data_IF_044517768353
#
_entry.id   IF_044517768353
#
_cell.length_a   1.000
_cell.length_b   1.000
_cell.length_c   1.000
_cell.angle_alpha   90.00
_cell.angle_beta   90.00
_cell.angle_gamma   90.00
#
_symmetry.space_group_name_H-M   'P 1'
#
loop_
_entity.id
_entity.type
_entity.pdbx_description
1 polymer ?
#
# COMPACT_ATOMS: atom_id res chain seq x y z
N UNK A 1 5.77 -16.07 30.99
CA UNK A 1 5.81 -14.88 30.28
C UNK A 1 7.16 -14.23 29.54
N UNK A 2 8.02 -14.84 29.89
CA UNK A 2 9.08 -14.59 28.87
C UNK A 2 9.49 -14.78 27.75
N UNK A 3 8.79 -15.74 27.56
CA UNK A 3 8.51 -15.88 25.52
C UNK A 3 7.74 -15.18 25.54
N UNK A 4 6.86 -14.60 25.58
CA UNK A 4 5.35 -13.64 24.89
C UNK A 4 6.55 -12.18 24.99
N UNK A 5 7.45 -11.75 25.97
CA UNK A 5 8.25 -10.80 25.69
C UNK A 5 9.52 -10.66 24.86
N UNK A 6 9.79 -11.92 24.22
CA UNK A 6 10.71 -12.23 23.50
C UNK A 6 10.00 -11.92 22.21
N UNK A 7 8.99 -13.02 21.87
CA UNK A 7 8.14 -12.82 20.76
C UNK A 7 8.04 -11.68 20.42
N UNK A 8 7.24 -10.73 21.29
CA UNK A 8 7.16 -8.95 21.12
C UNK A 8 8.04 -8.17 20.56
N UNK A 9 9.16 -8.34 21.20
CA UNK A 9 10.50 -7.69 20.86
C UNK A 9 10.99 -8.24 19.10
N UNK A 10 10.51 -9.57 19.45
CA UNK A 10 11.41 -9.84 17.61
C UNK A 10 10.06 -9.40 16.60
N UNK A 11 8.91 -8.98 17.02
CA UNK A 11 7.89 -9.08 16.04
C UNK A 11 8.09 -7.27 15.40
N UNK A 12 8.47 -6.41 16.57
CA UNK A 12 8.53 -5.22 16.59
C UNK A 12 9.91 -5.09 16.25
N UNK A 13 11.05 -5.99 15.91
CA UNK A 13 12.80 -5.38 15.28
C UNK A 13 12.24 -5.51 13.80
N UNK A 14 11.48 -7.25 13.80
CA UNK A 14 11.12 -7.21 11.92
C UNK A 14 9.81 -6.18 11.65
N UNK A 15 9.61 -5.58 12.32
CA UNK A 15 8.14 -4.41 11.65
C UNK A 15 8.98 -2.63 11.63
N UNK A 16 10.05 -2.79 12.36
CA UNK A 16 10.89 -1.60 12.51
C UNK A 16 11.79 -1.68 11.43
N UNK A 17 12.69 -3.11 11.35
CA UNK A 17 13.35 -3.04 10.24
C UNK A 17 13.10 -3.12 8.58
N UNK A 18 12.08 -3.61 8.60
CA UNK A 18 10.88 -3.97 7.36
C UNK A 18 10.10 -2.58 7.30
N UNK A 19 9.44 -2.07 7.79
CA UNK A 19 8.33 -1.01 7.61
C UNK A 19 9.14 0.94 8.15
N UNK A 20 9.72 1.04 8.87
CA UNK A 20 10.11 1.89 9.94
C UNK A 20 11.48 2.67 9.36
N UNK A 21 12.80 2.07 9.59
CA UNK A 21 13.73 2.11 8.61
C UNK A 21 13.39 3.22 7.44
N UNK A 22 13.15 2.19 6.15
CA UNK A 22 13.22 2.36 5.23
C UNK A 22 12.17 3.55 4.72
N UNK A 23 11.29 3.60 5.26
CA UNK A 23 10.28 5.10 6.00
C UNK A 23 10.60 6.48 6.49
N UNK A 24 11.90 5.75 7.04
CA UNK A 24 12.52 7.10 7.54
C UNK A 24 13.80 7.63 7.79
N UNK A 25 14.49 6.65 8.05
CA UNK A 25 16.31 7.19 7.47
C UNK A 25 16.25 6.69 5.87
N UNK A 26 15.27 5.93 5.46
CA UNK A 26 15.95 5.82 3.86
C UNK A 26 15.46 7.02 3.13
N UNK A 27 13.72 8.02 3.58
CA UNK A 27 13.76 8.72 3.09
C UNK A 27 14.14 10.03 3.79
N UNK A 28 14.91 10.43 4.28
CA UNK A 28 15.91 11.20 4.75
C UNK A 28 17.52 11.34 4.05
N UNK A 29 17.66 9.99 3.74
CA UNK A 29 19.11 9.44 2.66
C UNK A 29 18.69 9.65 1.18
N UNK A 30 17.94 9.47 0.94
CA UNK A 30 16.98 9.83 -0.60
C UNK A 30 15.94 9.70 -0.72
N UNK A 31 14.88 10.64 -0.11
CA UNK A 31 13.84 11.13 -0.23
C UNK A 31 13.71 12.69 -0.98
N UNK A 32 15.12 12.95 -0.69
CA UNK A 32 14.90 14.54 -1.55
C UNK A 32 15.01 14.30 -3.30
N UNK A 33 15.61 13.14 -3.76
CA UNK A 33 15.47 12.84 -5.16
C UNK A 33 14.28 12.83 -5.82
N UNK A 34 12.95 12.10 -5.37
CA UNK A 34 12.10 12.17 -6.02
C UNK A 34 11.08 13.30 -5.48
N UNK A 35 11.28 13.66 -4.27
CA UNK A 35 10.98 15.43 -3.84
C UNK A 35 11.32 16.56 -4.43
N UNK A 36 12.71 16.49 -4.87
CA UNK A 36 13.28 17.54 -5.51
C UNK A 36 12.13 17.81 -7.15
N UNK A 37 11.80 16.72 -7.67
CA UNK A 37 11.16 16.75 -9.00
C UNK A 37 9.71 17.21 -8.08
N UNK A 38 8.98 16.35 -7.45
CA UNK A 38 7.63 16.77 -6.77
C UNK A 38 7.72 18.17 -6.35
N UNK A 39 8.66 18.61 -5.39
CA UNK A 39 8.27 20.06 -4.78
C UNK A 39 8.31 20.76 -6.57
N UNK A 40 9.63 20.59 -7.30
CA UNK A 40 9.89 21.21 -8.12
C UNK A 40 8.76 21.64 -9.30
N UNK A 41 7.61 21.02 -9.39
CA UNK A 41 7.12 21.20 -10.64
C UNK A 41 5.61 21.96 -9.42
N UNK A 42 5.75 21.97 -8.24
CA UNK A 42 4.90 22.22 -7.67
C UNK A 42 4.77 23.84 -7.01
N UNK A 43 6.46 23.69 -6.55
CA UNK A 43 6.87 25.17 -6.01
C UNK A 43 7.38 26.06 -6.35
N UNK A 44 6.86 27.28 -6.67
CA UNK A 44 6.79 28.84 -7.22
C UNK A 44 8.20 29.09 -7.11
N UNK A 45 8.85 30.46 -7.24
CA UNK A 45 9.93 30.65 -7.12
C UNK A 45 10.51 31.35 -5.88
N UNK A 46 9.53 31.07 -5.37
CA UNK A 46 10.09 31.48 -3.77
C UNK A 46 10.69 30.26 -2.71
N UNK A 47 10.39 28.75 -3.54
CA UNK A 47 11.16 28.14 -2.79
C UNK A 47 12.58 27.64 -3.45
N UNK A 48 12.48 28.06 -4.45
CA UNK A 48 14.03 28.07 -5.19
C UNK A 48 14.61 29.34 -5.11
N UNK A 49 14.27 30.37 -4.26
CA UNK A 49 15.21 30.83 -3.70
C UNK A 49 15.57 31.07 -2.08
N UNK A 50 14.76 29.88 -1.78
CA UNK A 50 15.10 29.58 -0.35
C UNK A 50 16.32 28.80 0.10
N UNK A 51 17.09 28.75 1.51
CA UNK A 51 18.38 28.43 2.03
C UNK A 51 18.36 26.69 1.45
N UNK A 52 19.84 26.60 1.34
CA UNK A 52 19.74 24.86 0.44
C UNK A 52 19.17 24.06 2.06
N UNK A 53 19.48 24.47 3.33
CA UNK A 53 18.60 23.45 4.28
C UNK A 53 17.22 23.21 4.13
N UNK A 54 16.57 24.50 4.14
CA UNK A 54 15.17 24.76 3.39
C UNK A 54 14.80 23.62 2.45
N UNK A 55 15.32 23.74 1.56
CA UNK A 55 15.38 23.11 0.36
C UNK A 55 15.17 21.63 0.47
N UNK A 56 16.25 21.30 1.13
CA UNK A 56 16.04 19.98 1.57
C UNK A 56 15.51 19.08 2.47
N UNK A 57 15.06 20.02 3.29
CA UNK A 57 13.76 19.76 4.45
C UNK A 57 12.54 19.61 3.55
N UNK A 58 12.64 20.27 2.14
CA UNK A 58 11.05 20.24 1.56
C UNK A 58 11.10 18.98 1.03
N UNK A 59 12.01 19.47 0.31
CA UNK A 59 12.07 17.80 -0.98
C UNK A 59 12.16 16.55 -0.12
N UNK A 60 13.06 16.72 1.07
CA UNK A 60 12.69 15.17 1.90
C UNK A 60 11.60 14.77 2.33
N UNK A 61 10.82 15.54 2.61
CA UNK A 61 9.61 15.76 3.00
C UNK A 61 8.09 15.36 1.80
N UNK A 62 8.47 16.05 0.66
CA UNK A 62 7.83 15.80 -0.38
C UNK A 62 8.18 14.83 -1.27
N UNK A 63 9.48 14.32 -1.21
CA UNK A 63 9.64 12.50 -1.51
C UNK A 63 9.29 11.54 -0.25
N UNK A 64 8.39 11.47 0.35
CA UNK A 64 7.95 10.41 1.02
C UNK A 64 7.38 9.38 0.36
N UNK A 65 6.77 10.18 -0.70
CA UNK A 65 6.10 9.15 -1.59
C UNK A 65 5.16 8.83 -0.85
N UNK A 66 5.27 7.31 -1.15
CA UNK A 66 4.23 5.74 -0.85
C UNK A 66 4.93 5.40 1.12
N UNK A 67 5.98 6.25 1.17
CA UNK A 67 6.34 5.47 2.47
C UNK A 67 5.57 6.22 3.83
N UNK A 68 4.94 7.08 3.51
CA UNK A 68 3.76 7.45 4.99
C UNK A 68 2.95 5.89 5.06
N UNK A 69 2.33 5.86 3.85
CA UNK A 69 2.02 4.38 4.65
C UNK A 69 2.42 2.93 4.93
N UNK A 70 3.81 3.19 4.81
CA UNK A 70 4.67 2.02 6.12
C UNK A 70 4.56 2.73 7.47
N UNK A 71 4.77 3.93 7.50
CA UNK A 71 5.02 4.07 8.81
C UNK A 71 3.90 4.33 9.21
N UNK A 72 2.29 4.49 8.54
CA UNK A 72 1.39 4.00 9.21
C UNK A 72 0.87 2.32 9.58
N UNK A 73 1.43 1.27 9.16
CA UNK A 73 1.13 -0.01 8.78
C UNK A 73 2.45 -0.36 10.41
N UNK A 74 3.39 0.24 10.29
CA UNK A 74 4.51 0.22 11.63
C UNK A 74 3.21 0.82 13.19
N UNK A 75 2.60 1.60 12.88
CA UNK A 75 1.57 2.00 14.11
C UNK A 75 0.42 1.61 14.50
N UNK A 76 -0.20 0.81 12.99
CA UNK A 76 -1.32 -0.14 13.31
C UNK A 76 -0.60 -0.88 13.93
N UNK A 77 0.72 -1.98 13.43
CA UNK A 77 1.07 -3.08 13.88
C UNK A 77 1.54 -2.81 15.64
N UNK A 78 1.98 -1.46 16.00
CA UNK A 78 1.90 -1.26 17.67
C UNK A 78 0.82 -1.23 18.47
N UNK A 79 -0.05 -0.55 18.24
CA UNK A 79 -1.55 -0.60 18.01
C UNK A 79 -2.15 -2.08 18.55
N UNK A 80 -1.71 -3.08 17.67
CA UNK A 80 -2.23 -4.55 17.67
C UNK A 80 -1.46 -5.04 18.68
N UNK A 81 -0.34 -4.89 18.84
CA UNK A 81 0.62 -5.11 20.02
C UNK A 81 -0.43 -4.92 21.64
N UNK A 82 -0.48 -3.80 21.22
CA UNK A 82 -0.97 -2.96 22.73
C UNK A 82 -2.61 -3.81 23.02
N UNK A 83 -3.64 -3.72 22.17
CA UNK A 83 -4.93 -4.93 22.31
C UNK A 83 -4.91 -6.30 21.89
N UNK A 84 -3.45 -6.91 22.13
CA UNK A 84 -3.07 -7.91 21.69
C UNK A 84 -3.90 -9.41 22.30
N UNK A 85 -4.47 -8.71 23.87
CA UNK A 85 -5.02 -9.89 24.75
C UNK A 85 -6.31 -9.90 24.04
N UNK A 86 -6.98 -9.22 24.15
CA UNK A 86 -8.73 -8.77 23.88
C UNK A 86 -8.28 -8.92 22.76
N UNK A 87 -7.58 -8.74 21.48
CA UNK A 87 -7.46 -9.55 20.08
C UNK A 87 -7.74 -11.04 19.95
N UNK A 88 -6.30 -11.33 20.85
CA UNK A 88 -6.33 -13.31 20.84
C UNK A 88 -7.89 -13.35 21.56
N UNK A 89 -8.70 -13.13 22.42
CA UNK A 89 -9.87 -13.24 23.55
C UNK A 89 -10.80 -13.66 21.87
N UNK A 90 -10.70 -12.06 21.22
CA UNK A 90 -11.71 -12.01 20.24
C UNK A 90 -11.38 -13.11 19.06
N UNK A 91 -10.04 -12.87 18.91
CA UNK A 91 -9.68 -14.14 17.45
C UNK A 91 -10.88 -15.19 17.96
N UNK A 92 -10.46 -16.15 19.03
CA UNK A 92 -10.91 -17.55 19.87
C UNK A 92 -12.07 -17.35 19.39
N UNK A 93 -12.89 -16.47 19.71
CA UNK A 93 -14.59 -16.18 19.53
C UNK A 93 -14.53 -16.13 18.04
N UNK A 94 -13.83 -15.22 17.28
CA UNK A 94 -14.48 -14.71 16.08
C UNK A 94 -14.08 -16.16 15.00
N UNK A 95 -12.71 -16.99 15.60
CA UNK A 95 -12.66 -18.25 14.97
C UNK A 95 -13.78 -19.44 15.20
N UNK A 96 -14.31 -19.21 16.24
CA UNK A 96 -15.60 -19.95 16.77
C UNK A 96 -17.14 -20.09 15.93
N UNK A 97 -17.53 -18.79 15.69
CA UNK A 97 -18.55 -17.98 14.54
C UNK A 97 -18.14 -18.33 13.29
N UNK A 98 -17.20 -18.40 12.61
CA UNK A 98 -17.04 -18.40 11.16
C UNK A 98 -16.84 -19.88 10.81
N UNK A 99 -17.12 -20.83 11.97
CA UNK A 99 -16.97 -21.92 11.16
C UNK A 99 -18.04 -22.16 10.43
N UNK A 100 -18.93 -21.26 9.86
CA UNK A 100 -20.45 -22.11 8.94
C UNK A 100 -20.29 -20.78 7.78
N UNK A 101 -20.23 -21.68 6.78
CA UNK A 101 -20.26 -20.67 5.33
C UNK A 101 -21.33 -19.39 5.32
N UNK A 102 -22.55 -19.55 5.87
CA UNK A 102 -23.78 -18.75 6.12
C UNK A 102 -22.70 -16.97 6.99
N UNK A 103 -22.29 -17.71 7.73
CA UNK A 103 -21.50 -16.36 9.06
C UNK A 103 -20.30 -15.50 7.73
N UNK A 104 -19.72 -16.43 6.87
CA UNK A 104 -18.82 -15.70 6.23
C UNK A 104 -19.28 -14.39 4.93
N UNK A 105 -20.53 -15.21 4.83
CA UNK A 105 -21.45 -14.67 3.56
C UNK A 105 -22.04 -12.40 4.51
N UNK A 106 -22.26 -12.86 5.33
CA UNK A 106 -22.97 -12.04 6.49
C UNK A 106 -21.40 -11.36 6.44
N UNK A 107 -20.49 -11.83 7.01
CA UNK A 107 -19.01 -10.93 6.86
C UNK A 107 -18.53 -9.87 5.97
N UNK A 108 -19.03 -10.68 4.69
CA UNK A 108 -18.55 -10.07 3.91
C UNK A 108 -19.58 -8.97 3.50
N UNK A 109 -20.46 -9.13 3.80
CA UNK A 109 -21.20 -7.84 3.85
C UNK A 109 -21.13 -6.51 4.72
N UNK A 110 -21.24 -7.09 5.97
CA UNK A 110 -20.97 -6.02 6.71
C UNK A 110 -19.12 -5.31 6.61
N UNK A 111 -18.59 -5.96 6.20
CA UNK A 111 -16.75 -5.53 5.41
C UNK A 111 -16.65 -4.60 4.57
N UNK A 112 -17.84 -4.31 3.63
CA UNK A 112 -18.66 -3.10 2.69
C UNK A 112 -18.64 -1.93 3.36
N UNK A 113 -19.46 -2.00 4.44
CA UNK A 113 -19.75 -0.81 5.31
C UNK A 113 -18.83 -0.45 6.31
N UNK A 114 -18.08 -1.10 6.65
CA UNK A 114 -16.92 -1.30 7.39
C UNK A 114 -15.74 -0.36 6.85
N UNK A 115 -15.76 -0.91 5.44
CA UNK A 115 -14.64 0.18 4.45
C UNK A 115 -15.30 1.46 4.29
N UNK A 116 -16.57 1.46 3.65
CA UNK A 116 -17.02 2.78 3.07
C UNK A 116 -17.42 3.71 3.80
N UNK A 117 -17.93 2.78 5.49
CA UNK A 117 -17.77 4.18 6.59
C UNK A 117 -16.17 4.54 7.49
N UNK A 118 -15.01 3.50 7.19
CA UNK A 118 -14.45 3.55 7.55
C UNK A 118 -13.24 5.09 6.39
N UNK A 119 -13.66 4.68 5.34
CA UNK A 119 -13.54 5.56 4.29
C UNK A 119 -13.90 7.05 4.32
N UNK A 120 -14.27 7.22 5.45
CA UNK A 120 -15.07 8.97 5.77
C UNK A 120 -14.00 9.21 7.28
N UNK A 121 -13.62 8.53 7.78
CA UNK A 121 -13.25 8.55 9.03
C UNK A 121 -11.34 9.02 8.69
N UNK A 122 -10.83 9.76 9.46
CA UNK A 122 -9.45 9.99 9.96
C UNK A 122 -8.67 10.29 8.32
N UNK A 123 -9.58 11.01 7.45
CA UNK A 123 -8.62 11.57 6.16
C UNK A 123 -8.18 12.61 6.35
N UNK A 124 -6.55 13.27 5.89
CA UNK A 124 -6.13 14.69 6.24
C UNK A 124 -6.80 15.11 5.33
N UNK A 125 -6.89 16.81 5.74
CA UNK A 125 -7.84 17.69 5.20
C UNK A 125 -6.14 18.35 3.74
N UNK A 126 -5.37 17.71 4.11
CA UNK A 126 -4.20 18.74 3.46
C UNK A 126 -3.48 17.93 2.60
N UNK A 127 -3.49 16.57 2.60
CA UNK A 127 -3.00 15.46 1.64
C UNK A 127 -4.11 14.30 2.13
N UNK A 128 -4.89 14.73 0.71
CA UNK A 128 -6.36 13.84 0.29
C UNK A 128 -6.36 12.27 0.71
N UNK A 129 -4.82 11.95 -0.26
CA UNK A 129 -4.47 10.56 -0.35
C UNK A 129 -4.25 10.03 1.09
N UNK A 130 -3.82 10.73 2.33
CA UNK A 130 -3.53 10.17 3.57
C UNK A 130 -5.23 9.50 4.37
N UNK A 131 -5.58 8.73 4.24
CA UNK A 131 -6.42 7.90 4.12
C UNK A 131 -6.58 6.96 5.57
N UNK A 132 -6.42 7.51 6.88
CA UNK A 132 -6.04 6.80 7.73
C UNK A 132 -7.47 6.09 8.34
N UNK A 133 -8.35 6.21 8.19
CA UNK A 133 -9.81 5.03 8.31
C UNK A 133 -9.77 3.93 7.71
N UNK A 134 -9.58 4.09 6.42
CA UNK A 134 -10.26 2.96 5.50
C UNK A 134 -8.68 1.98 5.49
N UNK A 135 -7.11 2.56 5.01
CA UNK A 135 -6.19 1.58 5.51
C UNK A 135 -6.28 1.04 7.14
N UNK A 136 -6.36 1.40 8.48
CA UNK A 136 -6.46 1.13 9.10
C UNK A 136 -7.82 -0.24 8.97
N UNK A 137 -8.80 -0.03 8.90
CA UNK A 137 -9.90 -1.29 8.74
C UNK A 137 -9.66 -2.39 7.45
N UNK A 138 -9.07 -1.83 6.93
CA UNK A 138 -8.35 -2.86 5.94
C UNK A 138 -7.47 -3.86 6.03
N UNK A 139 -6.23 -3.06 7.31
CA UNK A 139 -5.44 -3.92 8.15
C UNK A 139 -5.89 -4.79 8.96
N UNK A 140 -6.85 -4.33 9.56
CA UNK A 140 -7.55 -5.27 10.60
C UNK A 140 -8.17 -6.36 9.69
N UNK A 141 -9.03 -6.21 8.73
CA UNK A 141 -10.09 -7.04 7.89
C UNK A 141 -8.97 -8.39 6.89
N UNK A 142 -7.61 -7.82 7.01
CA UNK A 142 -6.25 -8.49 6.12
C UNK A 142 -6.21 -9.88 7.71
N UNK A 143 -5.80 -8.84 8.65
CA UNK A 143 -5.66 -9.39 9.58
C UNK A 143 -6.76 -10.86 10.21
N UNK A 144 -8.18 -10.37 10.50
CA UNK A 144 -8.52 -10.98 11.64
C UNK A 144 -10.00 -11.86 10.16
N UNK A 145 -10.02 -11.21 9.14
CA UNK A 145 -10.96 -12.06 7.94
C UNK A 145 -10.39 -12.50 7.19
N UNK A 146 -9.60 -12.23 5.96
CA UNK A 146 -9.10 -13.10 5.30
C UNK A 146 -7.51 -13.85 5.79
N UNK A 147 -7.32 -13.92 6.57
CA UNK A 147 -6.11 -14.51 7.51
C UNK A 147 -7.27 -16.48 7.88
N UNK A 148 -8.41 -16.43 7.69
CA UNK A 148 -9.20 -17.20 7.73
C UNK A 148 -9.36 -18.07 6.55
N UNK A 149 -8.94 -19.75 6.37
CA UNK A 149 -8.83 -20.35 5.42
C UNK A 149 -10.89 -20.62 4.72
N UNK A 150 -11.51 -20.83 5.92
CA UNK A 150 -12.40 -20.74 5.06
C UNK A 150 -13.40 -19.29 3.96
N UNK A 151 -13.09 -18.46 4.42
CA UNK A 151 -12.86 -17.14 4.07
C UNK A 151 -12.52 -17.47 2.72
N UNK A 152 -10.76 -17.73 2.69
CA UNK A 152 -10.49 -17.54 1.13
C UNK A 152 -10.89 -18.95 0.52
N UNK A 153 -11.59 -20.17 0.65
CA UNK A 153 -12.39 -20.99 0.00
C UNK A 153 -13.77 -20.46 -0.43
N UNK A 154 -14.25 -20.05 0.16
CA UNK A 154 -15.75 -18.97 -0.19
C UNK A 154 -15.08 -18.03 -1.48
N UNK A 155 -14.31 -17.20 -0.90
CA UNK A 155 -13.84 -16.09 -2.52
C UNK A 155 -13.46 -17.16 -3.31
N UNK A 156 -12.67 -18.03 -3.25
CA UNK A 156 -12.01 -19.01 -4.44
C UNK A 156 -13.09 -19.88 -4.91
N UNK A 157 -14.43 -20.24 -4.53
CA UNK A 157 -15.65 -20.55 -4.67
C UNK A 157 -16.29 -19.32 -5.89
N UNK A 158 -16.76 -18.61 -5.08
CA UNK A 158 -17.21 -17.34 -5.89
C UNK A 158 -15.91 -16.25 -6.40
N UNK A 159 -15.09 -16.82 -7.04
CA UNK A 159 -14.29 -16.22 -7.73
C UNK A 159 -15.00 -15.55 -9.09
N UNK A 160 -15.64 -16.11 -10.08
CA UNK A 160 -16.18 -15.24 -10.95
C UNK A 160 -17.24 -14.75 -11.14
N UNK A 161 -18.05 -14.82 -9.71
CA UNK A 161 -18.85 -13.17 -9.17
C UNK A 161 -18.35 -12.44 -8.68
N UNK A 162 -17.08 -12.34 -8.14
CA UNK A 162 -16.33 -10.95 -7.43
C UNK A 162 -15.82 -10.43 -8.54
N UNK A 163 -15.16 -11.12 -9.82
CA UNK A 163 -14.32 -10.63 -11.03
C UNK A 163 -15.37 -9.90 -11.09
N UNK A 164 -16.79 -10.29 -12.16
CA UNK A 164 -17.75 -9.64 -12.69
C UNK A 164 -18.11 -8.48 -12.12
N UNK A 165 -18.13 -8.52 -10.46
CA UNK A 165 -19.23 -7.74 -9.79
C UNK A 165 -17.91 -6.53 -9.43
N UNK A 166 -16.57 -6.82 -9.83
CA UNK A 166 -15.40 -6.05 -10.07
C UNK A 166 -15.33 -5.35 -11.11
N UNK A 167 -15.54 -5.75 -12.27
CA UNK A 167 -15.83 -5.24 -13.60
C UNK A 167 -16.56 -4.47 -13.94
N UNK A 168 -18.16 -4.62 -13.69
CA UNK A 168 -19.13 -3.78 -13.43
C UNK A 168 -19.49 -2.57 -12.96
N UNK A 169 -18.81 -2.66 -11.36
CA UNK A 169 -18.54 -1.52 -10.38
C UNK A 169 -17.31 -0.83 -11.11
N UNK A 170 -16.13 -1.14 -11.59
CA UNK A 170 -14.86 -0.47 -12.15
C UNK A 170 -15.54 0.35 -13.41
N UNK A 171 -16.44 -0.36 -14.15
CA UNK A 171 -17.15 0.34 -15.61
C UNK A 171 -17.87 1.49 -14.97
N UNK A 172 -19.33 0.95 -13.57
CA UNK A 172 -19.64 2.32 -13.09
C UNK A 172 -18.98 3.07 -12.32
N UNK A 173 -17.57 3.05 -11.57
CA UNK A 173 -16.56 3.86 -11.33
C UNK A 173 -16.04 5.28 -12.43
N UNK A 174 -16.01 4.46 -13.43
CA UNK A 174 -15.08 4.91 -14.56
C UNK A 174 -16.22 6.27 -14.63
N UNK A 175 -17.65 5.50 -15.39
CA UNK A 175 -18.48 6.71 -15.66
C UNK A 175 -18.95 7.86 -14.94
N UNK A 176 -19.33 7.63 -14.08
CA UNK A 176 -19.37 8.32 -12.67
C UNK A 176 -17.89 9.64 -12.05
N UNK A 177 -16.68 8.51 -12.62
CA UNK A 177 -15.71 9.82 -11.70
C UNK A 177 -15.13 10.26 -12.85
N UNK A 178 -15.26 10.10 -14.41
CA UNK A 178 -14.75 10.53 -15.66
C UNK A 178 -14.70 11.94 -15.16
N UNK A 179 -13.45 12.84 -15.70
CA UNK A 179 -13.21 13.88 -15.80
C UNK A 179 -13.32 15.02 -14.09
N UNK A 180 -13.23 13.93 -13.30
CA UNK A 180 -13.06 14.41 -11.96
C UNK A 180 -11.64 13.93 -11.62
N UNK A 181 -11.11 14.63 -10.50
CA UNK A 181 -9.13 14.28 -9.93
C UNK A 181 -9.49 13.22 -9.07
N UNK A 182 -8.80 12.12 -9.35
CA UNK A 182 -9.00 11.14 -8.77
C UNK A 182 -8.56 11.36 -7.20
N UNK A 183 -7.47 11.79 -7.03
CA UNK A 183 -6.80 11.92 -5.48
C UNK A 183 -7.59 13.00 -4.60
N UNK A 184 -8.68 13.20 -5.20
CA UNK A 184 -9.93 14.05 -4.35
C UNK A 184 -10.69 13.44 -3.65
N UNK A 185 -10.55 13.82 -1.97
CA UNK A 185 -11.06 12.51 -0.99
C UNK A 185 -12.38 12.37 -0.60
N UNK A 186 -13.80 13.90 -1.79
CA UNK A 186 -14.72 13.55 -1.83
C UNK A 186 -15.40 12.37 -3.16
N UNK A 187 -14.00 11.85 -3.78
CA UNK A 187 -14.62 10.98 -4.61
C UNK A 187 -14.26 9.55 -4.29
N UNK A 188 -13.04 9.69 -3.26
CA UNK A 188 -12.59 8.52 -2.52
C UNK A 188 -13.66 7.93 -1.68
N UNK A 189 -14.27 8.65 -1.19
CA UNK A 189 -15.71 8.69 0.38
C UNK A 189 -17.12 8.51 0.00
N UNK A 190 -16.76 8.29 -1.82
CA UNK A 190 -18.57 7.68 -2.11
C UNK A 190 -18.79 6.60 -2.47
N UNK A 191 -19.51 6.20 -1.95
CA UNK A 191 -20.14 4.21 -1.62
C UNK A 191 -19.48 3.87 -3.19
N UNK A 192 -19.89 3.94 -4.32
CA UNK A 192 -19.27 3.38 -5.25
C UNK A 192 -17.80 3.41 -5.63
N UNK A 193 -17.18 4.20 -5.26
CA UNK A 193 -15.47 4.15 -5.42
C UNK A 193 -15.41 3.14 -4.15
N UNK A 194 -15.79 3.19 -3.30
CA UNK A 194 -15.15 2.14 -2.06
C UNK A 194 -15.90 0.85 -2.45
N UNK A 195 -17.21 0.64 -2.99
CA UNK A 195 -17.38 -0.50 -4.02
C UNK A 195 -16.36 -1.09 -4.65
N UNK A 196 -16.42 -0.78 -6.26
CA UNK A 196 -15.22 -0.94 -7.21
C UNK A 196 -13.78 -1.18 -5.84
N UNK A 197 -13.81 -0.54 -4.96
CA UNK A 197 -12.29 -1.37 -4.32
C UNK A 197 -12.55 -2.35 -3.69
N UNK A 198 -13.81 -2.60 -3.00
CA UNK A 198 -14.26 -3.91 -2.00
C UNK A 198 -14.34 -4.74 -3.37
N UNK A 199 -15.48 -5.07 -4.74
CA UNK A 199 -15.32 -5.73 -5.40
C UNK A 199 -13.50 -6.48 -5.90
N UNK A 200 -13.01 -5.34 -6.11
CA UNK A 200 -11.70 -6.00 -7.09
C UNK A 200 -10.80 -6.58 -5.40
N UNK A 201 -10.96 -6.44 -4.53
CA UNK A 201 -10.26 -6.85 -3.34
C UNK A 201 -10.60 -8.16 -3.33
N UNK A 202 -11.96 -8.49 -3.26
CA UNK A 202 -12.73 -9.69 -3.45
C UNK A 202 -12.10 -10.82 -4.42
N UNK A 203 -12.11 -9.90 -5.46
CA UNK A 203 -12.12 -11.20 -6.86
C UNK A 203 -10.47 -10.91 -6.94
N UNK A 204 -9.42 -10.50 -6.39
CA UNK A 204 -8.13 -10.25 -6.46
C UNK A 204 -7.93 -11.60 -5.62
N UNK A 205 -8.49 -11.63 -4.44
CA UNK A 205 -8.23 -12.51 -3.61
C UNK A 205 -8.54 -13.97 -3.73
N UNK A 206 -10.01 -14.15 -4.84
CA UNK A 206 -10.66 -15.26 -4.66
C UNK A 206 -9.57 -15.68 -6.39
N UNK A 207 -9.47 -14.91 -7.19
CA UNK A 207 -8.67 -15.31 -8.02
C UNK A 207 -7.34 -15.74 -7.76
N UNK A 208 -6.51 -15.04 -7.36
CA UNK A 208 -5.17 -16.00 -6.88
C UNK A 208 -5.58 -17.18 -5.97
N UNK A 209 -6.42 -16.79 -4.96
CA UNK A 209 -6.56 -18.03 -4.21
C UNK A 209 -7.01 -19.30 -5.40
N UNK A 210 -7.31 -19.56 -6.21
CA UNK A 210 -8.10 -20.11 -7.49
C UNK A 210 -6.36 -20.74 -8.00
N UNK A 211 -5.89 -19.72 -8.80
CA UNK A 211 -5.00 -19.70 -9.48
C UNK A 211 -2.79 -19.24 -9.55
N UNK A 212 -3.06 -18.40 -8.34
CA UNK A 212 -1.61 -17.74 -7.93
C UNK A 212 -1.35 -18.21 -6.96
N UNK A 213 -1.88 -19.09 -5.96
CA UNK A 213 -1.28 -19.87 -4.71
C UNK A 213 -0.28 -20.97 -5.16
N UNK A 214 0.67 -20.55 -6.10
CA UNK A 214 1.37 -21.71 -6.73
C UNK A 214 3.02 -21.04 -6.20
N UNK A 215 3.86 -22.42 -5.68
CA UNK A 215 5.26 -22.06 -4.81
C UNK A 215 6.38 -22.53 -6.04
N UNK A 216 6.88 -21.60 -6.15
CA UNK A 216 8.24 -22.28 -7.52
C UNK A 216 9.16 -21.05 -7.09
N UNK A 217 10.16 -21.43 -7.67
CA UNK A 217 11.71 -19.96 -7.93
C UNK A 217 11.42 -18.55 -7.89
N UNK A 218 10.19 -18.69 -8.87
CA UNK A 218 9.50 -17.08 -9.60
C UNK A 218 8.74 -16.45 -8.56
N UNK A 219 7.87 -17.47 -8.05
CA UNK A 219 6.57 -16.49 -7.09
C UNK A 219 7.65 -16.29 -5.66
N UNK A 220 9.07 -17.25 -5.61
CA UNK A 220 9.90 -16.85 -4.23
C UNK A 220 9.98 -15.60 -4.12
N UNK A 221 10.57 -15.35 -5.63
CA UNK A 221 11.91 -14.22 -6.27
C UNK A 221 10.60 -13.04 -5.93
N UNK A 222 9.72 -13.40 -6.22
CA UNK A 222 9.17 -12.26 -6.80
C UNK A 222 8.64 -11.40 -5.31
N UNK A 223 8.21 -12.63 -4.43
CA UNK A 223 7.82 -12.18 -2.94
C UNK A 223 9.03 -11.87 -2.24
N UNK A 224 10.31 -12.23 -2.72
CA UNK A 224 11.51 -11.44 -1.78
C UNK A 224 11.67 -9.55 -2.71
N UNK A 225 11.38 -9.75 -3.72
CA UNK A 225 11.61 -8.38 -4.13
C UNK A 225 10.76 -7.37 -4.44
N UNK A 226 9.95 -7.82 -3.90
CA UNK A 226 7.78 -6.94 -3.88
C UNK A 226 8.22 -5.77 -2.97
N UNK A 227 8.70 -5.97 -2.00
CA UNK A 227 9.07 -4.38 -1.11
C UNK A 227 9.80 -3.77 -1.54
N UNK A 228 11.28 -3.96 -1.85
CA UNK A 228 12.12 -3.17 -2.42
C UNK A 228 10.79 -2.28 -3.94
N UNK A 229 10.49 -3.23 -4.62
CA UNK A 229 9.69 -2.43 -5.23
C UNK A 229 8.74 -1.67 -4.88
N UNK A 230 7.86 -2.06 -4.05
CA UNK A 230 7.13 -0.86 -3.35
C UNK A 230 7.81 0.15 -3.10
N UNK A 231 8.78 0.46 -2.91
CA UNK A 231 9.88 1.42 -2.20
C UNK A 231 10.14 2.18 -3.45
N UNK A 232 10.78 1.69 -4.45
CA UNK A 232 11.65 2.08 -5.77
C UNK A 232 10.63 2.34 -6.90
N UNK A 233 9.60 2.45 -6.97
CA UNK A 233 8.74 2.45 -8.00
C UNK A 233 8.52 3.78 -8.35
N UNK A 234 8.07 4.43 -7.32
CA UNK A 234 7.77 5.86 -7.11
C UNK A 234 8.66 7.05 -7.77
N UNK A 235 9.94 6.48 -7.16
CA UNK A 235 11.24 7.38 -7.47
C UNK A 235 11.84 7.19 -8.74
N UNK A 236 11.31 5.94 -9.26
CA UNK A 236 11.73 5.30 -10.94
C UNK A 236 10.69 6.02 -11.96
N UNK A 237 9.49 6.24 -11.93
CA UNK A 237 8.48 6.46 -12.09
C UNK A 237 8.82 7.94 -12.54
N UNK A 238 9.10 9.11 -10.72
CA UNK A 238 9.10 10.06 -11.13
C UNK A 238 10.11 10.51 -12.22
N UNK A 239 11.73 10.05 -11.89
CA UNK A 239 12.42 10.42 -13.04
C UNK A 239 12.25 9.97 -14.12
N UNK A 240 11.71 9.18 -14.46
CA UNK A 240 11.34 8.32 -15.43
C UNK A 240 10.84 9.58 -16.67
N UNK A 241 9.73 9.78 -15.41
CA UNK A 241 8.04 10.94 -16.30
C UNK A 241 9.35 12.17 -16.24
N UNK A 242 10.28 12.76 -15.73
CA UNK A 242 11.07 14.03 -15.32
C UNK A 242 11.59 14.04 -16.91
N UNK A 243 12.31 12.89 -16.97
CA UNK A 243 13.13 12.87 -18.20
C UNK A 243 11.95 12.87 -19.46
N UNK A 244 11.54 12.37 -19.58
CA UNK A 244 10.26 12.20 -20.82
C UNK A 244 9.34 13.96 -21.18
N UNK A 245 9.01 14.39 -20.26
CA UNK A 245 8.49 15.30 -19.94
C UNK A 245 9.47 16.69 -20.99
N UNK A 246 10.56 16.40 -21.23
CA UNK A 246 11.19 17.02 -21.76
C UNK A 246 11.84 16.87 -23.68
N UNK A 247 10.64 15.62 -23.77
CA UNK A 247 10.30 15.00 -24.94
C UNK A 247 9.20 15.89 -25.84
N UNK A 248 9.49 15.42 -27.03
CA UNK A 248 7.96 15.80 -28.04
C UNK A 248 7.31 14.68 -27.74
N UNK A 249 7.41 13.45 -27.21
CA UNK A 249 6.56 12.84 -26.95
C UNK A 249 4.68 12.70 -26.63
N UNK A 250 4.05 12.36 -27.53
CA UNK A 250 2.59 12.28 -27.01
C UNK A 250 2.39 11.73 -25.18
N UNK A 251 1.44 11.87 -24.58
CA UNK A 251 1.31 12.01 -23.14
C UNK A 251 0.93 10.66 -23.17
N UNK A 252 0.08 9.83 -23.83
CA UNK A 252 -0.36 8.12 -24.39
C UNK A 252 1.29 7.66 -24.45
N UNK A 253 2.09 7.81 -25.54
CA UNK A 253 3.52 7.02 -25.32
C UNK A 253 4.63 7.55 -24.30
N UNK A 254 4.19 8.97 -23.40
CA UNK A 254 4.79 8.93 -22.09
C UNK A 254 4.89 7.72 -21.07
N UNK A 255 2.89 7.90 -21.16
CA UNK A 255 2.34 6.64 -20.14
C UNK A 255 2.97 5.90 -20.21
N UNK A 256 3.23 4.96 -21.48
CA UNK A 256 2.92 3.47 -21.91
C UNK A 256 5.07 3.44 -21.42
N UNK A 257 5.48 4.50 -21.65
CA UNK A 257 7.32 4.25 -21.33
C UNK A 257 7.73 4.20 -20.16
N UNK A 258 6.91 5.23 -19.13
CA UNK A 258 6.78 5.43 -18.09
C UNK A 258 6.27 3.84 -17.12
N UNK A 259 5.41 3.20 -17.38
CA UNK A 259 4.82 1.72 -17.02
C UNK A 259 6.06 1.03 -17.00
N UNK A 260 6.07 0.51 -18.53
CA UNK A 260 7.55 -0.09 -18.33
C UNK A 260 8.48 0.16 -17.71
N UNK A 261 8.86 1.11 -17.42
CA UNK A 261 9.95 1.80 -16.73
C UNK A 261 10.20 1.38 -15.51
N UNK A 262 8.52 1.63 -14.64
CA UNK A 262 8.29 1.10 -13.38
C UNK A 262 8.50 -0.15 -13.13
N UNK A 263 8.27 -1.08 -14.07
CA UNK A 263 7.84 -2.66 -14.20
C UNK A 263 9.53 -3.10 -14.56
N UNK A 264 10.04 -2.61 -15.14
CA UNK A 264 11.39 -3.01 -15.86
C UNK A 264 12.72 -2.64 -15.09
N UNK A 265 12.84 -1.29 -14.82
CA UNK A 265 13.55 -0.68 -13.86
C UNK A 265 13.51 -0.97 -12.71
N UNK A 266 12.62 -0.74 -12.04
CA UNK A 266 12.23 -0.83 -10.70
C UNK A 266 12.94 -2.10 -10.00
N UNK A 267 12.59 -3.43 -10.76
CA UNK A 267 13.67 -4.72 -9.61
C UNK A 267 14.85 -4.31 -9.92
N UNK A 268 15.35 -3.65 -11.76
CA UNK A 268 17.13 -4.07 -11.79
C UNK A 268 17.28 -2.50 -10.31
N UNK A 269 17.14 -1.40 -10.49
CA UNK A 269 16.94 -0.66 -9.73
C UNK A 269 17.27 -1.62 -8.00
N UNK A 270 16.30 -2.10 -7.49
CA UNK A 270 16.67 -2.93 -6.43
C UNK A 270 17.66 -4.24 -6.14
N UNK A 271 17.78 -4.85 -7.64
CA UNK A 271 18.98 -5.76 -7.16
C UNK A 271 20.20 -4.77 -6.99
N UNK A 272 20.38 -3.51 -7.43
CA UNK A 272 21.58 -2.58 -7.81
C UNK A 272 21.82 -2.01 -6.11
N UNK A 273 20.45 -1.45 -5.54
CA UNK A 273 20.36 -1.03 -3.97
C UNK A 273 21.11 -2.15 -2.86
N UNK A 274 20.28 -3.70 -3.40
CA UNK A 274 20.82 -4.60 -2.53
C UNK A 274 22.09 -5.34 -1.96
N UNK A 275 23.18 -4.49 -3.26
CA UNK A 275 24.35 -5.10 -3.43
C UNK A 275 25.29 -4.10 -2.49
N UNK A 276 24.75 -2.76 -2.19
CA UNK A 276 25.45 -1.69 -1.37
C UNK A 276 24.98 -1.97 0.64
N UNK A 277 25.43 -2.05 1.23
CA UNK A 277 25.69 -2.43 2.52
C UNK A 277 24.56 -1.74 3.58
N UNK A 278 25.34 -0.93 2.95
CA UNK A 278 24.59 0.90 4.12
C UNK A 278 23.32 1.10 3.87
N UNK A 279 23.25 1.19 2.23
CA UNK A 279 22.14 1.56 1.41
C UNK A 279 21.02 0.62 1.43
N UNK A 280 21.56 -0.67 1.47
CA UNK A 280 20.26 -1.46 1.78
C UNK A 280 19.41 -1.61 2.95
N UNK A 281 20.15 -1.66 3.58
CA UNK A 281 19.66 -1.16 4.97
C UNK A 281 18.87 -0.12 5.40
N UNK A 282 19.39 1.35 5.46
CA UNK A 282 18.97 2.26 4.94
C UNK A 282 17.31 2.06 4.41
N UNK A 283 17.46 2.00 3.03
CA UNK A 283 16.22 2.24 1.58
C UNK A 283 15.30 0.59 2.10
N UNK A 284 15.98 -0.41 2.37
CA UNK A 284 15.62 -1.78 2.12
C UNK A 284 14.88 -2.25 3.26
N UNK A 285 15.66 -1.95 4.33
CA UNK A 285 15.37 -2.51 5.49
C UNK A 285 16.29 -3.78 5.76
N UNK A 286 17.16 -4.32 5.12
CA UNK A 286 17.47 -5.73 4.71
C UNK A 286 18.95 -5.35 5.77
N UNK A 287 18.97 -6.57 6.65
CA UNK A 287 20.26 -7.20 7.64
C UNK A 287 20.84 -8.23 7.09
N UNK A 288 21.99 -7.93 6.32
CA UNK A 288 22.76 -9.37 5.86
C UNK A 288 23.85 -8.79 6.03
#
# INVERSE_FOLDING_TARGET
MEDLHKAAKQFIAGRRNKLLVPSTLGVLVFGFIPGSIVAGASAGAKLQAAPGFVKYIVYTLSGIGAQWFSQMLFVISLLLLLVRKVVLAVQKEERKSIQKESSVYVLLVVMFFLLWGASKLLNTPVVESYRFGIYTVAFLLGYYVFSQDIVIEVLKKWRFVSTLAAVVSGVYFIYRAYGIYYGHSSLLSTWYANLFTYCMILAIFGMFAAYGDKKNAVTEWLGKISFPVYILHIPVILIALSLLQKSDLSVGAQYVIVAFAAYLLTPLAALLIEKIPVVRYLILGIRH
#
